data_IF_746039146551
#
_entry.id   IF_746039146551
#
_cell.length_a   1.000
_cell.length_b   1.000
_cell.length_c   1.000
_cell.angle_alpha   90.00
_cell.angle_beta   90.00
_cell.angle_gamma   90.00
#
_symmetry.space_group_name_H-M   'P 1'
#
loop_
_entity.id
_entity.type
_entity.pdbx_description
1 polymer ?
#
# COMPACT_ATOMS: atom_id res chain seq x y z
N UNK A 1 36.22 -7.78 5.75
CA UNK A 1 35.17 -7.83 7.24
C UNK A 1 34.68 -6.53 7.34
N UNK A 2 35.54 -5.44 7.37
CA UNK A 2 34.98 -3.96 7.75
C UNK A 2 34.04 -3.37 6.16
N UNK A 3 34.83 -3.87 4.61
CA UNK A 3 33.61 -3.58 3.80
C UNK A 3 32.62 -3.88 3.92
N UNK A 4 32.47 -4.97 3.98
CA UNK A 4 30.60 -5.97 4.13
C UNK A 4 30.07 -5.38 5.23
N UNK A 5 30.49 -5.63 6.00
CA UNK A 5 29.86 -4.86 7.29
C UNK A 5 29.13 -3.70 6.98
N UNK A 6 30.36 -2.37 6.69
CA UNK A 6 29.90 -1.09 5.82
C UNK A 6 28.76 -1.07 5.06
N UNK A 7 28.71 -2.07 3.77
CA UNK A 7 27.72 -2.05 3.14
C UNK A 7 26.17 -2.40 3.36
N UNK A 8 26.53 -3.56 4.43
CA UNK A 8 25.42 -4.54 5.20
C UNK A 8 24.49 -3.21 6.09
N UNK A 9 25.63 -2.33 6.87
CA UNK A 9 24.74 -1.39 7.71
C UNK A 9 24.52 0.15 6.71
N UNK A 10 25.44 0.19 5.45
CA UNK A 10 24.42 0.99 4.49
C UNK A 10 23.64 0.69 4.42
N UNK A 11 23.01 -0.87 3.73
CA UNK A 11 21.96 -1.11 3.45
C UNK A 11 20.90 -1.23 3.72
N UNK A 12 21.16 -1.37 5.06
CA UNK A 12 19.79 -1.43 6.63
C UNK A 12 19.39 0.16 7.15
N UNK A 13 20.70 1.21 6.86
CA UNK A 13 20.42 2.62 7.20
C UNK A 13 19.88 3.26 5.69
N UNK A 14 18.93 2.75 5.37
CA UNK A 14 18.37 3.52 4.07
C UNK A 14 17.65 4.52 4.62
N UNK A 15 17.90 5.89 4.57
CA UNK A 15 16.98 6.81 4.75
C UNK A 15 15.30 6.41 5.09
N UNK A 16 15.37 5.87 3.65
CA UNK A 16 13.84 5.36 3.48
C UNK A 16 13.10 4.92 4.76
N UNK A 17 14.07 3.63 5.30
CA UNK A 17 13.43 2.98 6.13
C UNK A 17 13.09 3.87 7.76
N UNK A 18 14.06 4.31 7.82
CA UNK A 18 13.62 5.97 9.01
C UNK A 18 12.42 6.74 8.68
N UNK A 19 12.21 7.22 7.87
CA UNK A 19 11.10 8.02 7.33
C UNK A 19 9.63 7.03 7.67
N UNK A 20 9.91 5.68 6.94
CA UNK A 20 8.61 5.25 6.99
C UNK A 20 8.57 4.34 8.47
N UNK A 21 9.56 4.07 9.39
CA UNK A 21 8.91 4.18 10.55
C UNK A 21 8.69 5.26 11.46
N UNK A 22 9.65 6.02 10.86
CA UNK A 22 8.38 7.54 11.96
C UNK A 22 7.04 7.66 11.37
N UNK A 23 7.00 7.68 10.19
CA UNK A 23 5.63 7.34 9.48
C UNK A 23 4.67 6.34 10.62
N UNK A 24 4.94 5.15 10.75
CA UNK A 24 4.60 4.33 11.58
C UNK A 24 4.78 4.54 12.45
N UNK A 25 4.80 4.86 13.55
CA UNK A 25 5.30 5.21 14.77
C UNK A 25 3.97 6.15 15.37
N UNK A 26 4.03 7.56 14.58
CA UNK A 26 3.29 8.45 14.20
C UNK A 26 1.58 8.53 14.26
N UNK A 27 1.83 7.44 13.57
CA UNK A 27 0.20 6.71 12.98
C UNK A 27 -0.43 5.79 13.79
N UNK A 28 0.48 5.19 14.04
CA UNK A 28 0.31 3.75 15.00
C UNK A 28 -0.38 4.59 16.92
N UNK A 29 0.80 5.50 17.41
CA UNK A 29 -0.45 6.80 18.49
C UNK A 29 -1.17 7.88 17.99
N UNK A 30 -1.64 7.55 17.08
CA UNK A 30 -2.88 8.73 16.78
C UNK A 30 -3.73 8.08 16.89
N UNK A 31 -3.72 6.63 16.05
CA UNK A 31 -4.78 5.50 16.45
C UNK A 31 -5.09 4.91 17.43
N UNK A 32 -3.66 5.04 18.55
CA UNK A 32 -4.10 4.16 19.63
C UNK A 32 -5.44 5.19 20.46
N UNK A 33 -4.80 6.45 20.45
CA UNK A 33 -5.45 7.79 21.47
C UNK A 33 -7.03 7.75 20.56
N UNK A 34 -7.29 7.27 19.56
CA UNK A 34 -8.77 7.67 19.26
C UNK A 34 -9.46 6.65 18.58
N UNK A 35 -8.94 5.11 18.67
CA UNK A 35 -10.01 3.86 17.82
C UNK A 35 -10.20 3.10 19.19
N UNK A 36 -11.31 2.65 18.79
CA UNK A 36 -12.13 1.28 19.61
C UNK A 36 -11.65 0.26 19.42
N UNK A 37 -10.57 0.14 18.28
CA UNK A 37 -10.81 -1.78 17.73
C UNK A 37 -9.09 -1.19 17.89
N UNK A 38 -8.33 -1.42 19.34
CA UNK A 38 -7.19 -1.39 19.27
C UNK A 38 -6.25 -2.41 19.14
N UNK A 39 -7.32 -3.38 19.52
CA UNK A 39 -6.38 -5.05 19.32
C UNK A 39 -6.10 -5.54 18.22
N UNK A 40 -7.62 -5.05 16.84
CA UNK A 40 -7.02 -5.46 15.71
C UNK A 40 -5.95 -4.85 15.00
N UNK A 41 -5.89 -3.94 15.04
CA UNK A 41 -4.57 -2.64 14.50
C UNK A 41 -3.50 -2.77 14.88
N UNK A 42 -3.49 -3.11 16.30
CA UNK A 42 -2.05 -3.97 17.02
C UNK A 42 -1.76 -4.93 16.45
N UNK A 43 -2.26 -5.84 16.30
CA UNK A 43 -2.32 -6.90 15.71
C UNK A 43 -1.34 -7.03 14.00
N UNK A 44 -2.17 -6.36 13.55
CA UNK A 44 -1.93 -6.33 12.19
C UNK A 44 -0.62 -5.56 12.00
N UNK A 45 -0.44 -4.33 12.93
CA UNK A 45 0.81 -3.45 12.59
C UNK A 45 1.87 -4.84 13.17
N UNK A 46 1.36 -5.51 14.56
CA UNK A 46 2.39 -5.96 14.70
C UNK A 46 3.24 -7.18 13.84
N UNK A 47 2.06 -8.10 13.47
CA UNK A 47 2.44 -9.08 11.87
C UNK A 47 3.35 -8.72 10.95
N UNK A 48 3.24 -7.23 10.43
CA UNK A 48 3.96 -6.96 9.27
C UNK A 48 5.02 -6.29 10.12
N UNK A 49 5.30 -5.50 11.10
CA UNK A 49 6.44 -5.06 11.42
C UNK A 49 7.31 -6.52 11.47
N UNK A 50 6.91 -7.27 12.44
CA UNK A 50 7.56 -8.52 12.66
C UNK A 50 8.46 -9.30 11.28
N UNK A 51 6.92 -9.04 10.06
CA UNK A 51 7.68 -10.34 8.66
C UNK A 51 8.97 -9.02 7.91
N UNK A 52 8.71 -7.77 8.31
CA UNK A 52 9.56 -6.67 7.73
C UNK A 52 10.75 -7.08 8.64
N UNK A 53 10.93 -6.64 9.49
CA UNK A 53 12.06 -7.24 10.44
C UNK A 53 12.96 -8.50 10.35
N UNK A 54 12.49 -9.80 10.21
CA UNK A 54 12.39 -11.01 9.57
C UNK A 54 13.42 -10.67 8.12
N UNK A 55 12.83 -10.26 7.26
CA UNK A 55 13.38 -10.23 6.17
C UNK A 55 14.18 -9.34 6.19
N UNK A 56 14.33 -7.72 7.08
CA UNK A 56 15.54 -7.26 7.19
C UNK A 56 16.90 -7.62 7.26
N UNK A 57 16.19 -8.86 8.90
CA UNK A 57 17.72 -9.41 9.31
C UNK A 57 18.21 -10.77 8.63
N UNK A 58 17.31 -11.36 7.41
CA UNK A 58 17.56 -12.41 6.89
C UNK A 58 18.35 -11.70 5.41
N UNK A 59 18.11 -10.35 4.99
CA UNK A 59 18.83 -9.23 4.51
C UNK A 59 20.31 -9.12 5.16
N UNK A 60 19.98 -8.63 5.98
CA UNK A 60 21.57 -8.61 6.69
C UNK A 60 22.52 -9.67 7.25
N UNK A 61 22.19 -10.85 7.26
CA UNK A 61 22.74 -12.47 6.82
C UNK A 61 23.26 -13.04 5.65
N UNK A 62 22.26 -12.72 4.70
CA UNK A 62 22.57 -12.59 3.33
C UNK A 62 23.97 -12.06 2.88
N UNK A 63 23.76 -10.96 3.31
CA UNK A 63 25.24 -10.10 3.15
C UNK A 63 26.40 -10.87 3.71
N UNK A 64 26.15 -10.51 4.98
CA UNK A 64 27.58 -11.44 6.30
C UNK A 64 27.73 -12.67 5.16
N UNK A 65 27.24 -13.47 4.63
CA UNK A 65 27.21 -15.10 4.02
C UNK A 65 28.07 -14.70 2.19
N UNK A 66 28.27 -13.08 2.09
CA UNK A 66 28.60 -12.82 0.80
C UNK A 66 27.84 -13.58 -0.63
N UNK A 67 26.22 -13.54 -0.04
CA UNK A 67 25.17 -13.68 -0.75
C UNK A 67 24.45 -12.67 -1.67
N UNK A 68 25.27 -12.03 -2.44
CA UNK A 68 24.24 -10.66 -3.04
C UNK A 68 23.15 -10.84 -3.63
N UNK A 69 22.73 -11.62 -4.67
CA UNK A 69 21.69 -11.51 -4.75
C UNK A 69 20.45 -12.27 -3.80
N UNK A 70 20.88 -13.21 -2.83
CA UNK A 70 19.63 -13.13 -2.07
C UNK A 70 19.89 -12.07 -0.31
N UNK A 71 20.39 -11.48 -0.51
CA UNK A 71 20.25 -10.32 0.12
C UNK A 71 19.56 -8.99 -0.88
N UNK A 72 19.69 -8.81 -2.22
CA UNK A 72 19.39 -7.93 -2.46
C UNK A 72 17.80 -8.27 -3.08
N UNK A 73 17.50 -9.14 -3.05
CA UNK A 73 15.88 -10.21 -3.10
C UNK A 73 14.96 -9.85 -1.74
N UNK A 74 15.80 -10.05 -0.47
CA UNK A 74 15.52 -10.13 0.87
C UNK A 74 15.27 -8.30 1.38
N UNK A 75 15.75 -7.70 0.92
CA UNK A 75 16.02 -6.27 0.98
C UNK A 75 14.82 -5.76 0.42
N UNK A 76 14.76 -5.68 -0.93
CA UNK A 76 13.48 -5.67 -1.62
C UNK A 76 11.88 -6.01 -0.98
N UNK A 77 11.68 -7.57 -0.40
CA UNK A 77 10.75 -8.03 -0.05
C UNK A 77 10.19 -7.12 1.36
N UNK A 78 11.63 -6.68 2.23
CA UNK A 78 11.79 -6.04 3.40
C UNK A 78 10.76 -4.77 3.28
N UNK A 79 11.31 -3.59 1.85
CA UNK A 79 10.68 -2.50 1.72
C UNK A 79 9.68 -2.66 0.79
N UNK A 80 8.83 -3.56 0.39
CA UNK A 80 7.45 -3.95 0.17
C UNK A 80 6.40 -3.87 1.30
N UNK A 81 7.12 -5.08 2.22
CA UNK A 81 6.38 -5.70 3.29
C UNK A 81 6.29 -4.12 4.33
N UNK A 82 7.25 -2.90 4.43
CA UNK A 82 7.22 -1.99 4.81
C UNK A 82 6.33 -0.37 4.34
N UNK A 83 6.29 -0.41 2.91
CA UNK A 83 5.61 0.34 2.14
C UNK A 83 3.95 -0.23 2.26
N UNK A 84 3.48 -1.36 2.30
CA UNK A 84 2.31 -1.45 2.76
C UNK A 84 2.01 -1.34 4.11
N UNK A 85 2.58 -1.70 4.85
CA UNK A 85 2.10 -1.61 6.75
C UNK A 85 1.85 -0.02 6.53
N UNK A 86 3.00 0.75 6.25
CA UNK A 86 2.80 2.39 6.45
C UNK A 86 1.45 2.91 5.65
N UNK A 87 1.39 2.48 3.77
CA UNK A 87 -0.34 2.59 3.22
C UNK A 87 -1.44 1.96 4.10
N UNK A 88 -1.04 1.18 4.56
CA UNK A 88 -2.59 0.30 5.34
C UNK A 88 -2.79 1.41 6.34
N UNK A 89 -1.76 2.16 7.25
CA UNK A 89 -1.77 2.55 8.53
C UNK A 89 -1.89 3.76 8.43
N UNK A 90 -1.61 4.71 7.36
CA UNK A 90 -1.68 6.44 6.80
C UNK A 90 -3.64 5.79 6.47
N UNK A 91 -3.54 4.97 5.52
CA UNK A 91 -5.29 4.77 5.18
C UNK A 91 -6.15 4.46 6.76
N UNK A 92 -5.93 3.89 7.63
CA UNK A 92 -6.70 3.81 8.62
C UNK A 92 -6.80 5.30 9.60
N UNK A 93 -5.72 5.30 9.47
CA UNK A 93 -5.59 6.84 10.17
C UNK A 93 -6.65 8.32 9.97
N UNK A 94 -6.22 7.81 8.01
CA UNK A 94 -7.29 9.19 7.16
C UNK A 94 -8.86 8.69 7.80
N UNK A 95 -9.20 7.34 7.45
CA UNK A 95 -10.49 6.74 7.25
C UNK A 95 -11.14 6.99 8.72
N UNK A 96 -10.21 6.50 9.79
CA UNK A 96 -10.66 6.11 11.00
C UNK A 96 -10.57 7.09 11.99
N UNK A 97 -9.47 8.58 11.58
CA UNK A 97 -9.62 9.53 12.83
C UNK A 97 -9.93 10.71 11.86
N UNK A 98 -9.57 11.16 11.01
CA UNK A 98 -9.09 12.28 10.14
C UNK A 98 -10.98 12.42 9.72
N UNK A 99 -11.34 11.61 8.60
CA UNK A 99 -12.72 11.89 8.36
C UNK A 99 -13.90 11.98 9.27
N UNK A 100 -13.75 11.05 10.07
CA UNK A 100 -14.86 11.26 11.36
C UNK A 100 -14.92 12.78 11.63
N UNK A 101 -13.82 13.43 12.05
CA UNK A 101 -13.43 14.19 12.21
C UNK A 101 -13.72 15.74 12.00
N UNK A 102 -13.79 15.29 10.86
CA UNK A 102 -14.90 16.22 9.87
C UNK A 102 -16.15 15.73 9.42
N UNK A 103 -16.98 15.23 10.31
CA UNK A 103 -18.06 14.61 10.06
C UNK A 103 -18.95 13.89 9.07
N UNK A 104 -17.25 13.39 8.48
CA UNK A 104 -17.91 12.33 6.94
C UNK A 104 -17.76 10.82 7.63
N UNK A 105 -18.85 10.26 7.38
CA UNK A 105 -18.71 8.28 7.55
C UNK A 105 -18.64 7.82 6.04
N UNK A 106 -17.53 7.67 6.08
CA UNK A 106 -17.41 6.72 4.47
C UNK A 106 -17.58 5.25 4.77
N UNK A 107 -18.46 5.05 3.14
CA UNK A 107 -18.81 3.43 3.87
C UNK A 107 -17.65 2.86 3.73
N UNK A 108 -17.35 1.90 4.40
CA UNK A 108 -16.12 1.01 4.78
C UNK A 108 -15.73 0.27 2.89
N UNK A 109 -16.67 0.29 1.74
CA UNK A 109 -15.81 -0.33 0.83
C UNK A 109 -15.02 1.11 0.19
N UNK A 110 -15.44 1.91 0.26
CA UNK A 110 -14.37 3.25 -0.18
C UNK A 110 -13.17 3.15 0.58
N UNK A 111 -12.80 2.73 2.05
CA UNK A 111 -11.33 2.78 2.46
C UNK A 111 -10.94 1.47 2.03
N UNK A 112 -11.46 0.13 1.63
CA UNK A 112 -11.15 -0.99 0.84
C UNK A 112 -10.67 -0.80 -0.50
N UNK A 113 -11.47 -0.16 -1.19
CA UNK A 113 -11.19 0.49 -2.39
C UNK A 113 -9.73 1.06 -2.83
N UNK A 114 -10.10 2.59 -1.62
CA UNK A 114 -8.62 3.61 -1.96
C UNK A 114 -7.23 2.37 -1.23
N UNK A 115 -7.35 1.83 -0.57
CA UNK A 115 -6.24 0.72 -0.11
C UNK A 115 -6.14 -0.24 -1.33
N UNK A 116 -6.91 -0.80 -1.82
CA UNK A 116 -6.05 -1.51 -3.30
C UNK A 116 -5.47 -0.84 -3.75
N UNK A 117 -6.37 0.02 -4.37
CA UNK A 117 -5.61 1.64 -5.37
C UNK A 117 -4.23 1.80 -5.10
N UNK A 118 -4.44 2.05 -3.42
CA UNK A 118 -2.98 2.57 -3.21
C UNK A 118 -1.47 1.37 -3.02
N UNK A 119 -2.05 0.37 -3.07
CA UNK A 119 -1.21 -0.75 -3.07
C UNK A 119 -1.19 -1.32 -4.89
N UNK A 120 -1.96 -1.02 -5.69
CA UNK A 120 -1.36 -1.12 -6.73
C UNK A 120 -0.61 0.44 -7.39
N UNK A 121 -0.77 1.21 -6.47
CA UNK A 121 0.59 2.10 -6.96
C UNK A 121 1.91 2.40 -6.59
N UNK A 122 1.88 1.57 -5.35
CA UNK A 122 2.88 1.25 -4.78
C UNK A 122 3.55 0.11 -4.95
N UNK A 123 3.43 -0.98 -5.35
CA UNK A 123 3.50 -2.00 -6.44
C UNK A 123 4.25 -1.30 -7.98
N UNK A 124 3.48 -0.67 -8.72
CA UNK A 124 3.96 0.26 -9.59
C UNK A 124 5.58 0.81 -9.89
N UNK A 125 5.28 1.66 -8.53
CA UNK A 125 6.36 2.60 -8.08
C UNK A 125 7.73 1.54 -7.79
N UNK A 126 7.35 0.61 -7.32
CA UNK A 126 8.28 -0.49 -6.70
C UNK A 126 8.87 -0.94 -8.04
N UNK A 127 8.11 -1.61 -9.18
CA UNK A 127 8.35 -2.30 -10.53
C UNK A 127 9.36 -1.38 -11.39
N UNK A 128 9.06 -0.19 -11.25
CA UNK A 128 9.50 1.22 -12.05
C UNK A 128 11.09 1.34 -11.68
N UNK A 129 11.27 1.14 -10.30
CA UNK A 129 12.98 1.10 -9.78
C UNK A 129 12.80 0.07 -9.99
N UNK A 130 12.62 -0.86 -9.77
CA UNK A 130 13.50 -2.36 -10.42
C UNK A 130 13.91 -2.58 -11.67
N UNK A 131 13.49 -1.12 -12.78
CA UNK A 131 13.84 -1.08 -13.89
C UNK A 131 12.79 -1.65 -14.91
N UNK A 132 11.51 -2.12 -14.78
CA UNK A 132 10.97 -2.20 -15.33
C UNK A 132 9.42 -1.33 -16.15
N UNK A 133 9.50 -1.75 -17.35
CA UNK A 133 8.75 -0.22 -18.12
C UNK A 133 7.41 -0.49 -18.56
N UNK A 134 6.96 0.09 -17.21
CA UNK A 134 5.67 0.22 -17.03
C UNK A 134 4.67 0.93 -18.47
N UNK A 135 5.29 1.46 -19.08
CA UNK A 135 4.16 1.92 -20.29
C UNK A 135 3.48 1.04 -20.83
N UNK A 136 4.06 -0.47 -21.47
CA UNK A 136 3.54 -1.48 -22.11
C UNK A 136 2.03 -1.76 -21.18
N UNK A 137 2.50 -2.11 -19.70
CA UNK A 137 1.58 -2.39 -19.15
C UNK A 137 0.37 -1.41 -19.16
N UNK A 138 0.58 -0.26 -18.44
CA UNK A 138 -0.61 0.85 -18.64
C UNK A 138 -0.80 1.12 -19.98
N UNK A 139 -0.44 0.71 -21.06
CA UNK A 139 -1.12 0.94 -22.24
C UNK A 139 -2.09 -0.53 -22.65
N UNK A 140 -1.85 -1.29 -22.23
CA UNK A 140 -2.78 -2.53 -22.37
C UNK A 140 -3.80 -2.70 -21.37
N UNK A 141 -3.49 -2.27 -20.19
CA UNK A 141 -4.34 -1.58 -19.66
C UNK A 141 -5.34 -0.61 -19.67
N UNK A 142 -5.28 0.00 -20.42
CA UNK A 142 -6.08 1.60 -21.14
C UNK A 142 -6.66 0.29 -21.98
N UNK A 143 -6.38 -0.37 -23.19
CA UNK A 143 -6.57 -0.71 -24.10
C UNK A 143 -8.25 -1.28 -23.75
N UNK A 144 -8.12 -2.46 -23.16
CA UNK A 144 -8.37 -3.54 -22.05
C UNK A 144 -9.80 -2.91 -21.45
N UNK A 145 -9.33 -1.76 -20.40
CA UNK A 145 -10.47 -0.66 -20.10
C UNK A 145 -11.28 -0.50 -21.08
N UNK A 146 -10.60 0.57 -21.98
CA UNK A 146 -11.48 0.72 -23.24
C UNK A 146 -12.89 -0.51 -23.72
N UNK A 147 -12.05 -1.22 -23.82
CA UNK A 147 -12.86 -2.52 -24.61
C UNK A 147 -14.08 -2.87 -23.60
N UNK A 148 -13.58 -3.02 -22.14
CA UNK A 148 -15.45 -3.24 -21.22
C UNK A 148 -15.46 -2.18 -21.27
N UNK A 149 -15.63 -0.74 -21.16
CA UNK A 149 -16.29 0.47 -21.51
C UNK A 149 -16.98 0.53 -22.51
N UNK A 150 -16.67 0.46 -23.42
CA UNK A 150 -17.13 -0.03 -24.97
C UNK A 150 -18.49 -1.20 -24.88
N UNK A 151 -17.81 -2.33 -24.01
CA UNK A 151 -19.14 -3.28 -23.84
C UNK A 151 -20.25 -3.52 -23.10
N UNK A 152 -20.04 -2.46 -22.07
CA UNK A 152 -21.12 -1.47 -21.15
C UNK A 152 -21.86 -0.64 -21.38
N UNK A 153 -21.67 -0.37 -22.11
CA UNK A 153 -22.25 1.56 -22.82
C UNK A 153 -23.52 1.10 -22.82
N UNK A 154 -23.68 0.72 -23.35
CA UNK A 154 -25.43 0.36 -23.35
C UNK A 154 -26.35 0.02 -22.12
N UNK A 155 -25.39 -1.11 -21.23
CA UNK A 155 -26.23 -1.58 -19.80
C UNK A 155 -25.83 -0.35 -18.80
N UNK A 156 -24.87 0.54 -18.85
CA UNK A 156 -24.58 1.67 -18.10
C UNK A 156 -25.78 2.96 -18.77
N UNK A 157 -25.96 2.51 -19.74
CA UNK A 157 -26.84 3.61 -20.56
C UNK A 157 -28.49 3.57 -20.11
N UNK A 158 -28.72 2.11 -20.35
CA UNK A 158 -29.81 1.72 -19.70
C UNK A 158 -30.69 1.70 -17.90
N UNK A 159 -29.38 2.06 -17.37
CA UNK A 159 -29.29 1.98 -15.53
C UNK A 159 -29.56 3.05 -15.76
N UNK A 160 -28.80 4.07 -15.81
CA UNK A 160 -28.56 6.03 -16.05
C UNK A 160 -29.90 6.44 -16.27
N UNK A 161 -30.63 5.87 -17.11
CA UNK A 161 -31.71 6.23 -17.81
C UNK A 161 -33.46 5.77 -16.83
N UNK A 162 -32.97 4.54 -16.39
CA UNK A 162 -33.93 4.09 -15.17
C UNK A 162 -34.07 4.93 -14.10
N UNK A 163 -32.80 5.32 -13.82
CA UNK A 163 -32.54 5.88 -12.38
C UNK A 163 -33.06 7.52 -12.91
N UNK A 164 -32.53 8.04 -13.78
CA UNK A 164 -33.40 9.30 -14.32
C UNK A 164 -34.98 9.24 -14.15
N UNK A 165 -35.53 8.46 -14.55
CA UNK A 165 -37.09 8.46 -15.05
C UNK A 165 -37.28 8.24 -13.20
N UNK A 166 -36.75 7.42 -12.30
CA UNK A 166 -37.04 7.22 -11.09
C UNK A 166 -37.33 8.37 -10.61
N UNK A 167 -35.86 9.39 -10.38
CA UNK A 167 -35.34 10.48 -9.82
C UNK A 167 -36.78 11.76 -10.39
N UNK A 168 -36.87 11.74 -11.36
CA UNK A 168 -37.87 12.18 -11.82
C UNK A 168 -39.57 12.50 -11.38
N UNK A 169 -39.83 11.36 -11.13
CA UNK A 169 -40.94 10.47 -10.08
C UNK A 169 -42.35 10.33 -11.48
N UNK A 170 -42.00 10.54 -12.87
CA UNK A 170 -42.65 10.38 -13.59
C UNK A 170 -43.37 8.75 -13.84
N UNK A 171 -43.32 7.98 -13.22
CA UNK A 171 -43.94 6.83 -12.76
C UNK A 171 -44.47 6.66 -10.91
#
# INVERSE_FOLDING_TARGET
MSESLSLALHSVWHTDYLYAFGLIVTTLTLLFKHSNDRLIILKNAFTFLGMAFFAALASFISYLLSLSLAARILNEIAVILIGLLALRTVGLCVFRVFLPSLHIQPPRILEDIMLVLAYIAWGMVRMSEAGVNLSGLVTTSAVITGIIAFSMQDTLGNILGGLALQLDKSI
#
